data_IF_851804279164
#
_entry.id   IF_851804279164
#
_cell.length_a   1.000
_cell.length_b   1.000
_cell.length_c   1.000
_cell.angle_alpha   90.00
_cell.angle_beta   90.00
_cell.angle_gamma   90.00
#
_symmetry.space_group_name_H-M   'P 1'
#
loop_
_entity.id
_entity.type
_entity.pdbx_description
1 polymer ?
#
# COMPACT_ATOMS: atom_id res chain seq x y z
N UNK A 1 -15.42 16.57 -2.75
CA UNK A 1 -16.39 16.11 -2.76
C UNK A 1 -15.96 14.12 -2.95
N UNK A 2 -15.93 13.56 -1.82
CA UNK A 2 -14.96 12.22 -1.88
C UNK A 2 -16.09 11.33 -2.23
N UNK A 3 -15.77 10.45 -3.36
CA UNK A 3 -16.06 9.47 -4.35
C UNK A 3 -16.28 8.22 -3.50
N UNK A 4 -17.75 7.73 -2.99
CA UNK A 4 -17.63 6.73 -2.21
C UNK A 4 -16.79 5.18 -2.62
N UNK A 5 -15.76 5.31 -1.67
CA UNK A 5 -14.74 4.61 -0.82
C UNK A 5 -15.69 3.09 -0.61
N UNK A 6 -15.27 1.96 -1.19
CA UNK A 6 -15.33 0.62 -0.30
C UNK A 6 -14.79 0.61 1.07
N UNK A 7 -15.70 0.93 2.28
CA UNK A 7 -15.00 0.77 3.46
C UNK A 7 -13.81 -0.15 4.41
N UNK A 8 -13.78 -1.27 3.33
CA UNK A 8 -13.13 -2.17 4.16
C UNK A 8 -11.80 -2.58 3.15
N UNK A 9 -11.45 -1.38 2.16
CA UNK A 9 -10.20 -1.37 1.50
C UNK A 9 -9.39 0.04 1.89
N UNK A 10 -8.97 0.61 3.35
CA UNK A 10 -8.42 1.34 3.76
C UNK A 10 -7.96 1.26 5.06
N UNK A 11 -6.58 1.79 5.15
CA UNK A 11 -5.55 1.21 5.93
C UNK A 11 -5.22 3.17 6.60
N UNK A 12 -4.84 3.04 7.89
CA UNK A 12 -4.76 4.51 8.80
C UNK A 12 -3.01 3.87 9.12
N UNK A 13 -2.07 4.75 8.63
CA UNK A 13 -0.49 4.72 8.87
C UNK A 13 -0.22 6.26 9.62
N UNK A 14 0.85 6.13 10.09
CA UNK A 14 1.76 7.28 10.87
C UNK A 14 2.71 7.13 10.01
N UNK A 15 3.33 7.97 9.64
CA UNK A 15 3.96 8.62 8.66
C UNK A 15 5.04 9.77 9.40
N UNK A 16 6.25 9.64 9.98
CA UNK A 16 6.72 10.57 10.52
C UNK A 16 5.55 11.17 11.48
N UNK A 17 5.67 12.75 11.33
CA UNK A 17 4.69 13.61 11.79
C UNK A 17 3.27 13.58 11.28
N UNK A 18 3.13 12.69 10.58
CA UNK A 18 1.78 12.78 9.40
C UNK A 18 0.87 11.74 9.50
N UNK A 19 -0.13 11.78 9.53
CA UNK A 19 -1.30 10.57 9.71
C UNK A 19 -1.75 10.17 8.26
N UNK A 20 -1.59 9.17 7.90
CA UNK A 20 -1.94 8.97 6.36
C UNK A 20 -2.80 8.26 6.19
N UNK A 21 -4.05 8.17 4.99
CA UNK A 21 -4.98 7.67 4.70
C UNK A 21 -4.80 6.48 3.06
N UNK A 22 -4.18 5.17 3.39
CA UNK A 22 -4.26 4.66 2.54
C UNK A 22 -5.40 3.75 1.92
N UNK A 23 -5.49 4.05 0.67
CA UNK A 23 -7.20 3.42 -0.03
C UNK A 23 -6.59 2.95 -0.98
N UNK A 24 -7.47 1.51 -1.50
CA UNK A 24 -7.37 0.60 -2.78
C UNK A 24 -8.53 1.35 -3.53
N UNK A 25 -8.07 1.91 -4.61
CA UNK A 25 -9.38 2.82 -5.95
C UNK A 25 -9.46 1.75 -7.32
N UNK A 26 -10.54 1.28 -6.79
CA UNK A 26 -11.03 0.34 -8.27
C UNK A 26 -11.49 -1.08 -7.51
N UNK A 27 -12.35 -1.63 -9.00
CA UNK A 27 -13.26 -2.99 -8.91
C UNK A 27 -11.95 -3.85 -8.47
N UNK A 28 -12.06 -4.66 -7.41
CA UNK A 28 -11.57 -5.60 -6.89
C UNK A 28 -11.09 -6.96 -7.93
N UNK A 29 -12.02 -6.55 -8.56
CA UNK A 29 -12.58 -7.68 -9.78
C UNK A 29 -11.31 -7.86 -11.19
N UNK A 30 -11.23 -6.42 -11.79
CA UNK A 30 -10.89 -5.89 -13.16
C UNK A 30 -9.82 -5.22 -12.92
N UNK A 31 -8.53 -5.52 -13.53
CA UNK A 31 -7.06 -4.43 -13.72
C UNK A 31 -7.50 -2.86 -13.13
N UNK A 32 -6.39 -2.74 -13.37
CA UNK A 32 -6.50 -1.34 -13.23
C UNK A 32 -6.53 -0.37 -11.13
N UNK A 33 -6.18 -1.38 -10.29
CA UNK A 33 -6.42 -1.42 -8.87
C UNK A 33 -4.70 -0.46 -8.68
N UNK A 34 -5.21 0.86 -8.38
CA UNK A 34 -4.35 2.14 -8.04
C UNK A 34 -4.41 2.33 -6.19
N UNK A 35 -3.72 2.90 -5.20
CA UNK A 35 -3.65 3.03 -4.49
C UNK A 35 -3.11 4.76 -4.33
N UNK A 36 -4.07 4.69 -3.57
CA UNK A 36 -4.48 6.73 -3.40
C UNK A 36 -4.14 6.76 -1.87
N UNK A 37 -2.84 8.07 -1.53
CA UNK A 37 -2.78 7.95 -0.18
C UNK A 37 -3.37 9.24 0.00
N UNK A 38 -3.75 9.72 0.88
CA UNK A 38 -3.98 11.02 1.69
C UNK A 38 -4.14 11.40 2.84
N UNK A 39 -3.16 12.75 2.86
CA UNK A 39 -2.88 13.06 4.43
C UNK A 39 -4.28 14.07 5.42
N UNK A 40 -3.75 13.55 6.22
CA UNK A 40 -4.81 14.34 7.43
C UNK A 40 -4.48 15.58 7.69
N UNK A 41 -4.79 16.64 7.09
CA UNK A 41 -4.52 18.20 7.14
C UNK A 41 -5.52 18.92 8.07
N UNK A 42 -5.31 19.49 9.40
CA UNK A 42 -6.07 19.94 10.39
C UNK A 42 -5.80 21.14 10.18
N UNK A 43 -5.38 21.92 9.68
CA UNK A 43 -5.31 23.35 9.55
C UNK A 43 -6.57 23.97 9.11
N UNK A 44 -7.45 23.51 8.43
CA UNK A 44 -8.40 23.67 8.22
C UNK A 44 -9.73 23.45 9.57
N UNK A 45 -10.90 23.92 9.11
CA UNK A 45 -12.07 23.51 9.88
C UNK A 45 -12.88 23.46 8.74
N UNK A 46 -13.70 22.09 9.03
CA UNK A 46 -13.36 20.63 9.36
C UNK A 46 -11.99 20.24 9.09
N UNK A 47 -11.64 19.06 9.58
CA UNK A 47 -9.78 18.96 8.85
C UNK A 47 -9.89 18.40 7.47
N UNK A 48 -9.57 18.29 7.15
CA UNK A 48 -9.43 17.86 5.22
C UNK A 48 -8.37 16.58 5.11
N UNK A 49 -8.89 15.57 4.38
CA UNK A 49 -8.33 14.53 3.63
C UNK A 49 -7.50 15.17 2.73
N UNK A 50 -6.25 15.36 2.14
CA UNK A 50 -6.02 16.18 1.08
C UNK A 50 -4.83 14.97 0.30
N UNK A 51 -4.97 14.14 -1.31
CA UNK A 51 -4.50 13.30 -1.48
C UNK A 51 -2.65 13.65 -1.58
N UNK A 52 -2.15 12.64 -1.43
CA UNK A 52 0.09 12.80 -1.21
C UNK A 52 -0.23 12.20 -3.10
N UNK A 53 0.65 13.02 -3.77
CA UNK A 53 0.89 12.52 -4.89
C UNK A 53 2.38 11.38 -5.11
N UNK A 54 2.97 11.86 -4.40
CA UNK A 54 4.53 11.15 -3.53
C UNK A 54 4.62 10.95 -2.36
N UNK A 55 5.21 9.78 -1.80
CA UNK A 55 5.90 9.32 -0.36
C UNK A 55 7.34 9.76 -0.05
N UNK A 56 7.83 10.17 -1.30
CA UNK A 56 9.22 10.52 -1.17
C UNK A 56 10.19 9.67 -0.74
N UNK A 57 10.73 9.63 0.36
CA UNK A 57 11.76 8.63 0.92
C UNK A 57 11.18 7.62 1.75
N UNK A 58 9.83 7.73 1.93
CA UNK A 58 9.03 6.43 2.49
C UNK A 58 8.73 5.78 1.66
N UNK A 59 7.97 4.45 2.30
CA UNK A 59 7.83 3.40 2.06
C UNK A 59 6.52 2.98 3.21
N UNK A 60 4.96 2.72 2.62
CA UNK A 60 3.94 1.93 3.54
C UNK A 60 4.06 0.59 2.91
N UNK A 61 3.94 -0.05 4.18
CA UNK A 61 3.87 -1.95 4.24
C UNK A 61 2.23 -1.74 4.65
N UNK A 62 1.50 -3.01 4.03
CA UNK A 62 -0.25 -3.25 4.19
C UNK A 62 0.02 -4.67 4.45
N UNK A 63 -0.83 -5.68 4.80
CA UNK A 63 -1.40 -6.72 4.97
C UNK A 63 -2.62 -6.69 5.10
N UNK A 64 -3.39 -7.41 3.80
CA UNK A 64 -4.49 -7.36 3.10
C UNK A 64 -5.69 -7.79 4.96
N UNK A 65 -5.18 -8.61 6.11
CA UNK A 65 -6.14 -9.05 7.04
C UNK A 65 -6.45 -7.53 7.75
N UNK A 66 -7.58 -7.28 8.34
CA UNK A 66 -8.05 -6.24 8.73
C UNK A 66 -7.39 -5.98 10.08
N UNK A 67 -7.16 -7.31 10.84
CA UNK A 67 -6.92 -6.79 11.84
C UNK A 67 -4.78 -6.40 11.65
N UNK A 68 -4.42 -6.41 10.77
CA UNK A 68 -3.25 -5.54 10.84
C UNK A 68 -2.82 -4.49 10.36
N UNK A 69 -1.73 -3.53 11.19
CA UNK A 69 -2.08 -2.60 11.34
C UNK A 69 -0.88 -1.67 10.43
N UNK A 70 -1.17 -0.52 9.21
CA UNK A 70 -0.30 -0.75 8.44
C UNK A 70 0.75 -0.05 9.02
N UNK A 71 2.23 0.21 8.41
CA UNK A 71 3.60 0.45 9.02
C UNK A 71 4.08 1.02 7.95
N UNK A 72 5.01 2.28 8.16
CA UNK A 72 5.99 3.03 7.35
C UNK A 72 7.49 2.45 7.65
N UNK A 73 8.05 3.17 6.89
CA UNK A 73 9.63 3.14 6.77
C UNK A 73 10.31 4.04 6.00
N UNK A 74 11.26 4.78 6.86
CA UNK A 74 11.91 5.94 5.64
C UNK A 74 13.10 5.08 5.32
N UNK A 75 13.26 5.72 4.38
CA UNK A 75 15.03 5.52 3.42
C UNK A 75 14.95 3.79 3.13
N UNK A 76 14.20 3.02 2.84
CA UNK A 76 13.82 1.57 2.30
C UNK A 76 15.04 0.86 1.86
N UNK A 77 15.75 2.08 0.85
CA UNK A 77 16.86 1.76 0.30
C UNK A 77 18.15 0.99 1.07
N UNK A 78 18.07 1.39 2.19
CA UNK A 78 19.27 0.95 3.38
C UNK A 78 19.21 -0.85 3.23
N UNK A 79 18.36 -1.38 3.07
CA UNK A 79 17.93 -2.85 2.89
C UNK A 79 17.81 -3.37 1.67
N UNK A 80 17.64 -1.79 0.27
CA UNK A 80 17.44 -2.45 -1.11
C UNK A 80 15.77 -2.49 -1.44
N UNK A 81 15.32 -1.56 -0.63
CA UNK A 81 13.70 -1.90 -0.80
C UNK A 81 14.07 -0.15 -1.66
N UNK A 82 12.87 0.33 -2.06
CA UNK A 82 12.16 1.21 -3.09
C UNK A 82 11.39 1.79 -2.12
N UNK A 83 11.74 3.19 -2.16
CA UNK A 83 10.75 4.24 -1.84
C UNK A 83 9.55 4.92 -2.67
N UNK A 84 8.87 5.39 -2.42
CA UNK A 84 7.88 6.02 -3.35
C UNK A 84 6.72 4.77 -3.39
N UNK A 85 6.64 3.85 -2.55
CA UNK A 85 6.09 2.83 -3.10
C UNK A 85 5.07 2.29 -1.39
N UNK A 86 3.70 1.15 -2.04
CA UNK A 86 3.25 0.78 -0.70
C UNK A 86 3.48 -0.80 -1.21
N UNK A 87 3.86 -1.33 -0.21
CA UNK A 87 4.53 -2.63 -0.25
C UNK A 87 3.30 -3.87 0.17
N UNK A 88 2.65 -4.45 -0.16
CA UNK A 88 1.67 -5.20 -0.01
C UNK A 88 2.34 -7.19 0.16
N UNK A 89 1.58 -7.59 1.30
CA UNK A 89 2.12 -9.15 1.05
C UNK A 89 1.17 -9.57 0.30
N UNK A 90 1.69 -10.60 -0.29
CA UNK A 90 0.43 -11.38 -1.10
C UNK A 90 0.86 -13.17 -0.47
N UNK A 91 -0.36 -13.40 -0.10
CA UNK A 91 -0.36 -14.63 0.67
C UNK A 91 -0.19 -15.82 -0.46
N UNK A 92 -0.28 -15.96 -1.58
CA UNK A 92 -0.28 -16.72 -2.55
C UNK A 92 1.43 -17.10 -2.94
N UNK A 93 2.10 -15.79 -2.67
CA UNK A 93 3.68 -16.21 -3.26
C UNK A 93 4.45 -15.90 -2.23
N UNK A 94 3.81 -15.52 -1.25
CA UNK A 94 4.74 -15.30 0.12
C UNK A 94 5.34 -14.30 0.68
N UNK A 95 5.12 -13.21 -0.56
CA UNK A 95 6.37 -12.11 -0.84
C UNK A 95 5.72 -10.78 -1.06
N UNK A 96 6.39 -10.06 -0.51
CA UNK A 96 6.14 -8.52 -0.47
C UNK A 96 6.16 -7.80 -2.39
N UNK A 97 5.34 -7.30 -2.49
CA UNK A 97 5.04 -6.61 -3.65
C UNK A 97 5.18 -5.20 -3.72
N UNK A 98 6.13 -4.80 -3.86
CA UNK A 98 6.10 -3.03 -4.23
C UNK A 98 5.19 -2.77 -5.13
N UNK A 99 4.47 -1.36 -4.51
CA UNK A 99 3.22 -0.60 -5.75
C UNK A 99 3.86 1.08 -5.67
N UNK A 100 4.41 1.29 -6.66
CA UNK A 100 4.77 2.94 -6.72
C UNK A 100 3.47 3.74 -6.97
N UNK A 101 3.48 4.78 -5.44
CA UNK A 101 2.31 5.75 -5.59
C UNK A 101 2.43 6.45 -6.72
N UNK A 102 1.18 6.43 -7.17
CA UNK A 102 0.95 7.56 -8.57
C UNK A 102 1.22 6.18 -9.81
N UNK A 103 2.17 5.63 -10.01
CA UNK A 103 1.85 4.65 -11.36
C UNK A 103 0.60 3.55 -11.11
N UNK A 104 0.25 3.28 -12.15
CA UNK A 104 -0.52 2.28 -12.88
C UNK A 104 -0.09 0.95 -11.99
N UNK A 105 -0.49 -0.05 -11.71
CA UNK A 105 -0.25 -1.26 -12.12
C UNK A 105 0.46 -1.95 -13.23
N UNK A 106 0.18 -1.16 -14.24
CA UNK A 106 0.53 -1.46 -15.62
C UNK A 106 1.75 -0.48 -16.22
N UNK A 107 2.71 -0.89 -16.98
CA UNK A 107 3.79 -0.08 -17.44
C UNK A 107 2.89 0.73 -18.71
N UNK A 108 3.42 1.81 -19.09
CA UNK A 108 2.46 2.73 -19.42
C UNK A 108 3.40 2.24 -21.29
N UNK A 109 2.66 0.88 -21.56
CA UNK A 109 3.08 0.67 -23.39
C UNK A 109 2.21 -0.16 -23.71
N UNK A 110 1.81 -0.56 -25.20
CA UNK A 110 0.20 -1.55 -25.56
C UNK A 110 1.11 -3.14 -25.03
N UNK A 111 2.40 -3.09 -24.69
CA UNK A 111 2.65 -4.67 -24.56
C UNK A 111 3.15 -4.61 -22.98
N UNK A 112 2.58 -4.00 -21.94
CA UNK A 112 3.21 -4.48 -20.55
C UNK A 112 2.38 -5.26 -20.33
N UNK A 113 2.69 -6.59 -20.36
CA UNK A 113 1.98 -7.98 -20.19
C UNK A 113 1.82 -7.46 -18.62
N UNK A 114 -0.09 -7.50 -18.27
CA UNK A 114 -0.37 -8.30 -17.27
C UNK A 114 0.67 -8.64 -16.21
N UNK A 115 1.14 -8.58 -15.12
CA UNK A 115 1.79 -10.13 -14.08
C UNK A 115 0.24 -10.50 -13.60
N UNK A 116 -0.16 -11.59 -13.94
CA UNK A 116 -1.49 -12.38 -13.29
C UNK A 116 -1.18 -13.07 -11.74
N UNK A 117 -0.35 -12.59 -11.33
CA UNK A 117 0.33 -13.28 -10.25
C UNK A 117 0.36 -12.44 -9.14
N UNK A 118 -0.18 -10.70 -9.57
CA UNK A 118 -0.77 -9.99 -8.58
C UNK A 118 -1.85 -9.67 -8.01
N UNK A 119 -2.70 -10.90 -7.71
CA UNK A 119 -4.05 -10.32 -7.05
C UNK A 119 -3.98 -10.17 -5.36
N UNK A 120 -3.95 -8.61 -5.45
CA UNK A 120 -4.19 -8.33 -3.54
C UNK A 120 -5.59 -9.11 -3.50
N UNK A 121 -5.72 -9.85 -2.48
CA UNK A 121 -6.82 -10.81 -1.92
C UNK A 121 -7.08 -9.89 -0.71
N UNK A 122 -7.83 -9.35 -0.47
CA UNK A 122 -8.59 -8.91 0.98
C UNK A 122 -8.90 -10.24 1.69
N UNK A 123 -8.31 -10.63 2.64
CA UNK A 123 -7.96 -12.42 2.90
C UNK A 123 -9.90 -12.57 3.11
N UNK A 124 -9.91 -13.61 2.74
CA UNK A 124 -11.50 -14.62 3.06
C UNK A 124 -10.71 -15.57 4.09
N UNK A 125 -8.98 -15.81 4.91
CA UNK A 125 -8.33 -16.76 5.27
C UNK A 125 -8.70 -16.43 6.86
N UNK A 126 -9.04 -17.21 7.52
CA UNK A 126 -9.22 -17.25 9.18
C UNK A 126 -7.88 -17.55 9.47
N UNK A 127 -6.63 -17.65 9.12
CA UNK A 127 -5.51 -17.21 9.92
C UNK A 127 -4.77 -16.60 9.69
N UNK A 128 -5.20 -15.38 11.29
CA UNK A 128 -4.30 -13.96 11.32
C UNK A 128 -2.95 -14.11 11.50
N UNK A 129 -2.10 -13.29 10.63
CA UNK A 129 -0.35 -13.30 11.09
C UNK A 129 -0.03 -11.50 10.86
N UNK A 130 0.64 -11.31 12.13
CA UNK A 130 1.10 -9.75 12.01
C UNK A 130 1.80 -9.61 11.61
N UNK A 131 2.12 -8.12 10.58
CA UNK A 131 3.35 -8.21 9.74
C UNK A 131 4.66 -8.30 10.60
N UNK A 132 4.64 -8.04 11.67
CA UNK A 132 6.09 -8.74 12.47
C UNK A 132 6.55 -10.17 11.79
N UNK A 133 5.65 -10.99 12.06
CA UNK A 133 6.00 -12.35 11.52
C UNK A 133 5.93 -12.90 9.81
N UNK A 134 6.40 -11.63 9.11
CA UNK A 134 6.79 -11.98 8.33
C UNK A 134 8.22 -11.46 7.95
N UNK A 135 9.26 -12.99 7.91
CA UNK A 135 10.21 -12.86 8.02
C UNK A 135 11.23 -12.02 6.67
N UNK A 136 10.43 -12.13 5.72
CA UNK A 136 11.47 -11.95 4.52
C UNK A 136 12.11 -10.57 3.98
N UNK A 137 11.30 -9.30 5.19
CA UNK A 137 11.76 -7.62 4.98
C UNK A 137 13.48 -8.02 5.03
N UNK A 138 14.04 -8.78 6.23
CA UNK A 138 15.19 -8.48 6.60
C UNK A 138 16.22 -9.35 5.77
N UNK A 139 15.95 -10.24 4.79
CA UNK A 139 16.68 -11.77 4.80
C UNK A 139 17.48 -11.39 3.65
N UNK A 140 17.37 -9.99 2.67
CA UNK A 140 18.17 -9.81 1.67
C UNK A 140 19.08 -8.58 1.55
N UNK A 141 19.17 -8.35 2.82
CA UNK A 141 20.75 -7.57 3.20
C UNK A 141 22.08 -8.41 2.88
N UNK A 142 22.64 -8.13 1.49
CA UNK A 142 23.97 -8.65 1.72
C UNK A 142 24.94 -7.49 0.84
#
# INVERSE_FOLDING_TARGET
MIRKWHHSDRWLVICGDMLLMVALRGPIIVTGVTFEVFRLDLSTEPALWLKVEKLENWAIFIITDKRSQALSCMNPEIWGGRSNCVYCYNHDSKHWVALELGKPLQGNGPTSKFNPNIFIFMGRDSRVQPMWVVPSMLSFCR
#
